data_IF_845331618686
#
_entry.id   IF_845331618686
#
_cell.length_a   1.000
_cell.length_b   1.000
_cell.length_c   1.000
_cell.angle_alpha   90.00
_cell.angle_beta   90.00
_cell.angle_gamma   90.00
#
_symmetry.space_group_name_H-M   'P 1'
#
loop_
_entity.id
_entity.type
_entity.pdbx_description
1 polymer ?
#
# COMPACT_ATOMS: atom_id res chain seq x y z
N UNK A 1 11.01 59.51 -39.95
CA UNK A 1 11.48 58.87 -39.05
C UNK A 1 10.87 57.84 -38.68
N UNK A 2 10.57 56.58 -39.05
CA UNK A 2 10.03 55.69 -38.58
C UNK A 2 11.03 54.14 -37.75
N UNK A 3 11.17 54.41 -36.71
CA UNK A 3 12.04 52.95 -35.78
C UNK A 3 11.04 52.17 -35.87
N UNK A 4 11.50 51.28 -37.27
CA UNK A 4 10.85 49.82 -37.08
C UNK A 4 11.23 48.88 -35.87
N UNK A 5 10.25 49.01 -35.15
CA UNK A 5 10.74 47.45 -33.87
C UNK A 5 10.51 46.31 -34.65
N UNK A 6 11.14 45.78 -34.80
CA UNK A 6 12.23 44.86 -35.15
C UNK A 6 11.48 43.43 -34.37
N UNK A 7 9.88 43.36 -33.55
CA UNK A 7 10.23 42.31 -32.72
C UNK A 7 10.28 41.15 -33.28
N UNK A 8 11.18 39.80 -33.34
CA UNK A 8 11.29 38.90 -33.76
C UNK A 8 9.94 37.60 -33.40
N UNK A 9 8.98 38.13 -34.34
CA UNK A 9 7.76 37.37 -35.06
C UNK A 9 7.99 35.93 -34.96
N UNK A 10 8.01 34.96 -34.23
CA UNK A 10 8.24 33.45 -34.82
C UNK A 10 7.04 33.05 -35.61
N UNK A 11 6.87 32.77 -37.00
CA UNK A 11 5.95 32.01 -37.27
C UNK A 11 5.34 30.95 -36.52
N UNK A 12 3.94 31.33 -36.44
CA UNK A 12 3.42 30.04 -36.63
C UNK A 12 3.09 29.10 -37.71
N UNK A 13 3.89 27.35 -37.22
CA UNK A 13 3.94 26.99 -35.93
C UNK A 13 5.45 26.64 -35.22
N UNK A 14 6.02 27.68 -35.80
CA UNK A 14 7.63 27.57 -35.12
C UNK A 14 7.29 27.57 -33.81
N UNK A 15 6.73 28.72 -33.02
CA UNK A 15 6.46 28.98 -31.95
C UNK A 15 6.52 27.45 -30.47
N UNK A 16 5.11 26.41 -31.38
CA UNK A 16 4.96 25.47 -31.35
C UNK A 16 6.21 24.01 -30.49
N UNK A 17 7.11 24.11 -32.06
CA UNK A 17 7.90 23.16 -31.78
C UNK A 17 9.21 24.36 -30.83
N UNK A 18 9.31 25.19 -30.84
CA UNK A 18 10.32 25.70 -29.63
C UNK A 18 10.08 26.05 -28.24
N UNK A 19 8.67 25.90 -28.06
CA UNK A 19 8.21 25.26 -26.83
C UNK A 19 8.12 23.77 -26.53
N UNK A 20 7.61 23.29 -27.40
CA UNK A 20 7.70 21.29 -27.26
C UNK A 20 9.54 21.42 -27.14
N UNK A 21 10.22 21.69 -27.86
CA UNK A 21 11.51 21.71 -27.67
C UNK A 21 12.30 22.00 -25.82
N UNK A 22 11.56 23.39 -25.80
CA UNK A 22 12.15 23.94 -24.47
C UNK A 22 11.40 23.07 -23.25
N UNK A 23 10.09 22.82 -23.30
CA UNK A 23 9.41 21.93 -22.61
C UNK A 23 10.27 20.56 -22.30
N UNK A 24 11.07 19.94 -23.64
CA UNK A 24 11.79 18.61 -23.80
C UNK A 24 13.00 19.11 -23.00
N UNK A 25 13.80 19.69 -23.03
CA UNK A 25 15.20 19.66 -22.77
C UNK A 25 14.89 20.12 -20.91
N UNK A 26 13.65 21.30 -20.70
CA UNK A 26 13.64 21.25 -19.29
C UNK A 26 13.18 20.23 -18.06
N UNK A 27 12.32 19.49 -18.97
CA UNK A 27 11.50 17.90 -18.83
C UNK A 27 13.04 17.28 -18.29
N UNK A 28 14.15 17.47 -19.37
CA UNK A 28 15.08 16.14 -19.38
C UNK A 28 16.13 17.02 -18.12
N UNK A 29 16.44 18.32 -17.93
CA UNK A 29 17.09 19.17 -16.93
C UNK A 29 16.48 18.66 -15.67
N UNK A 30 14.89 18.93 -15.43
CA UNK A 30 14.50 18.49 -14.29
C UNK A 30 14.45 17.27 -13.81
N UNK A 31 14.38 16.11 -15.01
CA UNK A 31 14.36 14.99 -14.67
C UNK A 31 15.38 14.58 -13.90
N UNK A 32 17.00 14.73 -14.94
CA UNK A 32 17.82 14.45 -14.32
C UNK A 32 18.79 15.38 -12.97
N UNK A 33 17.99 16.30 -12.88
CA UNK A 33 18.81 16.59 -11.47
C UNK A 33 17.51 16.41 -10.72
N UNK A 34 16.37 16.25 -10.11
CA UNK A 34 15.73 15.47 -9.72
C UNK A 34 15.69 14.20 -8.89
N UNK A 35 16.44 13.19 -9.65
CA UNK A 35 17.71 11.85 -9.63
C UNK A 35 18.41 12.10 -8.82
N UNK A 36 19.73 13.31 -9.47
CA UNK A 36 20.53 13.81 -8.57
C UNK A 36 20.41 13.80 -7.21
N UNK A 37 19.22 14.84 -6.59
CA UNK A 37 19.28 15.45 -5.50
C UNK A 37 18.62 14.14 -4.71
N UNK A 38 17.81 13.17 -5.55
CA UNK A 38 17.40 12.14 -4.57
C UNK A 38 18.56 10.86 -4.41
N UNK A 39 19.61 10.54 -5.48
CA UNK A 39 20.66 9.60 -5.17
C UNK A 39 21.30 10.54 -3.85
N UNK A 40 21.68 12.03 -3.94
CA UNK A 40 22.34 12.45 -2.72
C UNK A 40 22.08 12.67 -1.52
N UNK A 41 20.03 12.94 -1.61
CA UNK A 41 19.52 12.16 0.04
C UNK A 41 19.47 10.96 0.36
N UNK A 42 19.67 10.41 -0.55
CA UNK A 42 19.71 8.70 -0.17
C UNK A 42 20.98 8.43 0.31
N UNK A 43 22.13 8.82 -0.34
CA UNK A 43 23.35 8.88 0.16
C UNK A 43 23.90 9.09 1.26
N UNK A 44 23.19 10.24 1.45
CA UNK A 44 23.46 11.36 2.78
C UNK A 44 22.71 10.46 4.18
N UNK A 45 21.55 9.65 3.71
CA UNK A 45 20.56 8.94 4.42
C UNK A 45 20.64 7.91 4.90
N UNK A 46 21.56 6.98 3.90
CA UNK A 46 22.25 6.13 4.13
C UNK A 46 23.60 5.95 5.37
N UNK A 47 24.50 7.49 5.07
CA UNK A 47 25.39 7.74 5.93
C UNK A 47 25.13 7.72 7.39
N UNK A 48 24.02 8.57 7.36
CA UNK A 48 23.49 8.96 8.70
C UNK A 48 22.63 8.00 9.82
N UNK A 49 22.26 6.71 8.91
CA UNK A 49 21.60 5.62 9.37
C UNK A 49 21.98 4.04 9.04
N UNK A 50 23.31 3.56 9.31
CA UNK A 50 23.88 2.51 9.65
C UNK A 50 23.12 1.32 9.97
N UNK A 51 21.86 1.29 10.10
CA UNK A 51 21.14 0.46 11.05
C UNK A 51 21.07 -0.61 9.95
N UNK A 52 21.56 -1.69 10.35
CA UNK A 52 21.55 -3.47 9.94
C UNK A 52 20.67 -3.32 8.79
N UNK A 53 20.36 -2.77 7.86
CA UNK A 53 19.28 -3.52 7.01
C UNK A 53 19.23 -5.00 6.76
N UNK A 54 18.00 -5.55 7.05
CA UNK A 54 18.10 -7.03 6.69
C UNK A 54 18.52 -7.54 4.80
N UNK A 55 19.00 -8.58 5.06
CA UNK A 55 19.54 -8.89 3.77
C UNK A 55 18.61 -9.63 3.08
N UNK A 56 17.93 -9.35 2.79
CA UNK A 56 15.87 -10.39 2.49
C UNK A 56 15.14 -10.69 3.34
N UNK A 57 14.13 -11.06 2.71
CA UNK A 57 12.83 -11.48 3.47
C UNK A 57 11.80 -10.71 2.75
N UNK A 58 10.44 -11.10 2.91
CA UNK A 58 9.03 -10.83 2.65
C UNK A 58 8.96 -9.03 3.02
N UNK A 59 9.15 -9.09 4.08
CA UNK A 59 8.89 -7.36 4.70
C UNK A 59 9.76 -6.75 3.82
N UNK A 60 10.96 -6.77 3.95
CA UNK A 60 12.02 -5.85 2.84
C UNK A 60 11.30 -6.00 1.08
N UNK A 61 11.17 -6.73 0.97
CA UNK A 61 10.50 -7.27 -0.49
C UNK A 61 9.41 -6.18 -0.74
N UNK A 62 8.65 -6.29 0.38
CA UNK A 62 7.21 -5.76 0.86
C UNK A 62 7.38 -3.55 0.22
N UNK A 63 8.50 -3.59 1.10
CA UNK A 63 8.90 -2.02 0.79
C UNK A 63 9.50 -1.56 -0.08
N UNK A 64 10.20 -2.62 -1.00
CA UNK A 64 10.66 -2.24 -2.06
C UNK A 64 10.29 -2.17 -3.35
N UNK A 65 8.91 -3.61 -3.32
CA UNK A 65 8.07 -3.40 -4.47
C UNK A 65 7.31 -1.99 -4.44
N UNK A 66 7.01 -1.07 -3.04
CA UNK A 66 6.39 0.19 -3.55
C UNK A 66 7.09 1.36 -4.55
N UNK A 67 8.58 1.15 -4.89
CA UNK A 67 8.97 1.43 -6.51
C UNK A 67 8.74 1.55 -7.25
N UNK A 68 8.10 0.69 -7.60
CA UNK A 68 7.06 0.25 -8.71
C UNK A 68 5.73 1.17 -9.00
N UNK A 69 5.53 1.99 -8.07
CA UNK A 69 4.62 2.95 -7.29
C UNK A 69 4.81 3.75 -8.25
N UNK A 70 6.22 4.50 -7.80
CA UNK A 70 7.36 5.54 -8.65
C UNK A 70 6.75 5.70 -10.17
N UNK A 71 6.30 4.76 -10.83
CA UNK A 71 5.96 4.59 -12.05
C UNK A 71 4.33 5.44 -12.00
N UNK A 72 3.66 5.32 -11.37
CA UNK A 72 2.17 6.34 -10.88
C UNK A 72 2.40 7.51 -10.99
N UNK A 73 3.43 8.00 -10.01
CA UNK A 73 3.97 8.97 -9.73
C UNK A 73 4.09 9.74 -10.89
N UNK A 74 4.99 9.67 -12.12
CA UNK A 74 5.46 10.07 -13.41
C UNK A 74 3.75 11.13 -13.97
N UNK A 75 2.83 10.06 -13.30
CA UNK A 75 1.53 10.93 -14.47
C UNK A 75 1.11 12.50 -13.45
N UNK A 76 1.68 11.90 -12.30
CA UNK A 76 1.45 13.64 -11.46
C UNK A 76 2.65 14.52 -12.20
N UNK A 77 3.45 14.11 -12.29
CA UNK A 77 4.85 15.12 -13.33
C UNK A 77 4.31 15.44 -14.59
N UNK A 78 3.47 14.58 -14.99
CA UNK A 78 3.36 15.11 -16.51
C UNK A 78 1.77 15.70 -16.56
N UNK A 79 1.13 15.75 -15.11
CA UNK A 79 -0.17 16.93 -15.26
C UNK A 79 0.46 18.33 -14.86
N UNK A 80 1.43 18.11 -13.86
CA UNK A 80 2.19 19.15 -13.29
C UNK A 80 2.50 19.92 -14.66
N UNK A 81 3.41 18.96 -15.21
CA UNK A 81 4.28 19.72 -16.24
C UNK A 81 3.26 20.27 -17.44
N UNK A 82 2.29 19.81 -17.56
CA UNK A 82 0.73 20.33 -18.40
C UNK A 82 0.35 22.00 -18.07
N UNK A 83 0.09 21.50 -16.82
CA UNK A 83 -0.28 22.62 -16.42
C UNK A 83 0.63 24.14 -15.98
N UNK A 84 1.71 23.57 -15.41
CA UNK A 84 2.98 24.87 -15.59
C UNK A 84 3.24 25.44 -16.97
N UNK A 85 2.97 24.63 -18.20
CA UNK A 85 3.58 25.19 -20.26
C UNK A 85 2.36 25.82 -19.88
N UNK A 86 1.14 25.90 -19.76
CA UNK A 86 -0.16 26.88 -19.68
C UNK A 86 0.00 28.19 -18.80
N UNK A 87 0.42 27.86 -17.81
CA UNK A 87 0.41 28.91 -16.61
C UNK A 87 1.56 29.80 -17.06
N UNK A 88 3.03 29.41 -17.56
CA UNK A 88 4.27 30.13 -18.39
C UNK A 88 4.21 30.63 -19.14
N UNK A 89 3.08 30.12 -20.47
CA UNK A 89 3.20 31.19 -21.34
C UNK A 89 1.91 31.70 -21.16
N UNK A 90 1.08 31.76 -20.16
CA UNK A 90 0.04 33.21 -20.09
C UNK A 90 0.87 34.41 -18.95
N UNK A 91 2.56 33.93 -18.66
CA UNK A 91 2.84 34.95 -17.91
C UNK A 91 3.75 36.11 -18.83
N UNK A 92 3.19 36.71 -19.04
CA UNK A 92 3.56 38.09 -19.56
C UNK A 92 2.99 39.12 -20.63
N UNK A 93 1.56 37.81 -20.99
CA UNK A 93 0.58 38.35 -21.86
C UNK A 93 -0.32 39.13 -20.87
N UNK A 94 -0.96 40.68 -21.67
CA UNK A 94 -1.86 41.21 -21.15
C UNK A 94 -3.35 40.73 -21.28
N UNK A 95 -3.77 40.43 -20.07
CA UNK A 95 -5.06 40.04 -19.49
C UNK A 95 -6.24 40.73 -19.98
N UNK A 96 -6.91 40.58 -21.04
CA UNK A 96 -8.06 41.78 -21.28
C UNK A 96 -9.86 40.72 -20.83
N UNK A 97 -9.33 39.66 -20.63
CA UNK A 97 -10.86 38.66 -20.05
C UNK A 97 -10.68 38.17 -19.26
N UNK A 98 -12.09 37.72 -18.07
CA UNK A 98 -12.33 37.22 -16.76
C UNK A 98 -11.77 35.94 -16.71
N UNK A 99 -12.28 35.38 -18.60
CA UNK A 99 -11.76 33.80 -19.09
C UNK A 99 -10.00 33.64 -18.97
N UNK A 100 -9.29 34.45 -19.51
CA UNK A 100 -8.28 34.29 -19.60
C UNK A 100 -7.18 34.39 -17.87
N UNK A 101 -7.75 35.09 -17.08
CA UNK A 101 -7.52 35.28 -15.66
C UNK A 101 -7.95 33.52 -14.74
N UNK A 102 -9.49 33.04 -15.37
CA UNK A 102 -9.57 31.98 -14.52
C UNK A 102 -8.57 30.94 -15.24
N UNK A 103 -8.36 30.95 -17.03
CA UNK A 103 -7.10 29.80 -17.07
C UNK A 103 -5.96 30.06 -16.61
N UNK A 104 -5.44 31.11 -16.34
CA UNK A 104 -4.16 31.65 -15.29
C UNK A 104 -3.51 30.87 -14.37
N UNK A 105 -5.01 31.57 -13.14
CA UNK A 105 -5.10 31.02 -11.98
C UNK A 105 -5.23 29.24 -11.71
N UNK A 106 -6.49 28.46 -12.76
CA UNK A 106 -6.37 27.53 -12.42
C UNK A 106 -4.92 26.53 -13.25
N UNK A 107 -4.67 26.69 -14.11
CA UNK A 107 -3.30 25.93 -14.94
C UNK A 107 -2.39 26.03 -13.73
N UNK A 108 -1.97 27.63 -12.78
CA UNK A 108 -1.10 28.07 -11.96
C UNK A 108 -1.34 27.10 -10.70
N UNK A 109 -2.29 26.63 -10.49
CA UNK A 109 -3.07 25.99 -9.24
C UNK A 109 -2.84 24.52 -9.12
N UNK A 110 -3.30 24.54 -10.84
CA UNK A 110 -3.00 22.33 -11.01
C UNK A 110 -1.47 22.42 -10.94
N UNK A 111 -0.84 23.28 -11.41
CA UNK A 111 0.87 22.80 -11.36
C UNK A 111 1.37 22.65 -10.13
N UNK A 112 0.85 23.56 -9.10
CA UNK A 112 1.63 23.67 -7.85
C UNK A 112 0.54 21.94 -7.10
N UNK A 113 -0.48 21.79 -6.87
CA UNK A 113 -1.66 20.77 -6.69
C UNK A 113 -0.41 19.35 -7.38
N UNK A 114 -0.04 19.10 -8.08
CA UNK A 114 0.32 18.08 -8.77
C UNK A 114 1.65 17.99 -8.86
N UNK A 115 2.62 18.95 -8.41
CA UNK A 115 3.72 19.11 -8.41
C UNK A 115 4.12 18.48 -7.12
N UNK A 116 3.13 19.43 -5.94
CA UNK A 116 3.11 19.02 -4.50
C UNK A 116 2.80 17.28 -4.17
N UNK A 117 1.95 16.84 -5.18
CA UNK A 117 1.24 15.46 -5.13
C UNK A 117 2.53 14.62 -5.39
N UNK A 118 3.44 14.69 -6.92
CA UNK A 118 4.42 13.90 -7.24
C UNK A 118 5.17 14.18 -6.20
N UNK A 119 5.82 15.34 -5.57
CA UNK A 119 6.97 15.60 -4.60
C UNK A 119 6.78 14.40 -3.20
N UNK A 120 5.34 15.02 -2.98
CA UNK A 120 5.45 13.49 -1.53
C UNK A 120 5.32 12.28 -2.05
N UNK A 121 4.37 11.88 -2.88
CA UNK A 121 4.40 10.29 -2.91
C UNK A 121 6.01 10.21 -3.15
N UNK A 122 6.71 10.32 -4.09
CA UNK A 122 8.47 10.42 -4.32
C UNK A 122 8.64 10.09 -3.35
N UNK A 123 8.95 11.31 -2.54
CA UNK A 123 9.43 11.09 -1.02
C UNK A 123 8.88 9.77 -0.26
N UNK A 124 7.81 9.69 0.10
CA UNK A 124 7.32 8.36 0.69
C UNK A 124 7.75 7.09 0.48
N UNK A 125 7.81 7.32 -0.85
CA UNK A 125 7.70 5.95 -1.30
C UNK A 125 9.47 5.93 -1.76
N UNK A 126 10.19 6.46 -1.88
CA UNK A 126 11.92 6.49 -1.67
C UNK A 126 11.91 5.60 -0.01
N UNK A 127 11.82 7.15 0.59
CA UNK A 127 11.79 6.63 2.06
C UNK A 127 11.58 5.25 2.60
N UNK A 128 9.87 4.83 2.36
CA UNK A 128 9.89 3.63 2.83
C UNK A 128 10.55 2.21 1.96
N UNK A 129 11.53 2.52 0.77
CA UNK A 129 12.38 1.89 0.02
C UNK A 129 13.33 1.38 0.71
N UNK A 130 14.11 2.94 1.07
CA UNK A 130 15.70 3.22 0.88
C UNK A 130 15.87 3.64 2.96
N UNK A 131 15.03 3.74 3.54
CA UNK A 131 14.70 3.38 4.76
C UNK A 131 13.58 2.62 5.43
N UNK A 132 14.12 1.62 5.39
CA UNK A 132 12.88 0.79 6.25
C UNK A 132 12.23 0.75 7.40
N UNK A 133 13.31 1.65 8.23
CA UNK A 133 13.36 1.66 9.64
C UNK A 133 12.13 2.60 10.41
N UNK A 134 12.07 3.78 8.82
CA UNK A 134 10.74 4.69 9.06
C UNK A 134 9.54 4.30 8.03
N UNK A 135 9.75 2.94 7.35
CA UNK A 135 8.98 2.69 6.32
C UNK A 135 7.26 2.49 7.38
N UNK A 136 6.00 2.53 6.10
CA UNK A 136 4.82 2.28 6.46
C UNK A 136 4.79 1.21 7.41
N UNK A 137 5.77 -0.02 6.72
CA UNK A 137 5.46 -1.47 7.42
C UNK A 137 6.45 -1.65 8.48
N UNK A 138 7.55 -0.90 9.30
CA UNK A 138 7.98 -0.88 10.23
C UNK A 138 7.07 -0.32 11.15
N UNK A 139 6.41 0.61 11.05
CA UNK A 139 5.43 1.46 12.06
C UNK A 139 3.89 0.74 12.54
N UNK A 140 3.53 0.11 11.49
CA UNK A 140 2.67 -0.92 11.14
C UNK A 140 3.22 -2.03 12.48
N UNK A 141 3.99 -2.81 12.38
CA UNK A 141 4.83 -3.61 13.11
C UNK A 141 4.84 -3.16 14.91
N UNK A 142 5.52 -1.48 15.17
CA UNK A 142 6.21 -1.47 15.92
C UNK A 142 4.14 -1.06 16.54
N UNK A 143 3.10 -0.63 15.96
CA UNK A 143 2.30 -0.38 16.92
C UNK A 143 1.60 -1.89 16.80
N UNK A 144 1.83 -2.43 16.72
CA UNK A 144 1.19 -4.03 17.27
C UNK A 144 1.90 -4.43 17.96
N UNK A 145 2.95 -3.76 18.61
CA UNK A 145 3.97 -4.52 19.96
C UNK A 145 3.06 -4.08 21.24
N UNK A 146 3.33 -5.11 22.63
CA UNK A 146 3.25 -4.50 23.29
C UNK A 146 3.54 -3.15 24.18
N UNK A 147 4.70 -2.66 23.72
CA UNK A 147 5.51 -1.47 24.26
C UNK A 147 5.95 -0.81 23.04
N UNK A 148 5.30 0.00 22.17
CA UNK A 148 5.71 0.42 20.89
C UNK A 148 7.54 1.09 20.80
N UNK A 149 7.62 2.04 22.26
CA UNK A 149 8.42 2.80 22.62
C UNK A 149 9.85 1.65 22.92
N UNK A 150 9.72 0.62 23.26
CA UNK A 150 11.26 -0.23 23.12
C UNK A 150 10.92 -1.49 22.06
N UNK A 151 10.76 -0.89 20.95
CA UNK A 151 10.66 -1.97 19.71
C UNK A 151 12.03 -2.21 19.36
N UNK A 152 12.48 -3.21 18.94
CA UNK A 152 13.79 -3.59 18.76
C UNK A 152 14.15 -3.08 17.22
N UNK A 153 15.63 -3.03 16.83
CA UNK A 153 16.24 -3.11 15.57
C UNK A 153 14.92 -2.71 14.65
N UNK A 154 14.71 -2.33 13.59
CA UNK A 154 14.17 -2.51 12.20
C UNK A 154 14.85 -4.25 11.51
N UNK A 155 16.12 -4.69 11.74
CA UNK A 155 16.08 -5.75 11.34
C UNK A 155 15.52 -6.86 12.13
N UNK A 156 15.36 -6.73 13.18
CA UNK A 156 14.78 -8.11 14.07
C UNK A 156 13.46 -8.14 14.05
N UNK A 157 12.75 -6.78 13.95
CA UNK A 157 11.18 -6.68 13.84
C UNK A 157 10.94 -7.37 12.76
N UNK A 158 11.32 -7.25 11.54
CA UNK A 158 11.28 -7.78 10.01
C UNK A 158 11.46 -9.61 10.27
N UNK A 159 13.01 -9.95 10.74
CA UNK A 159 13.25 -10.87 11.46
C UNK A 159 11.56 -11.80 12.04
N UNK A 160 11.09 -10.97 12.56
CA UNK A 160 9.97 -11.73 13.75
C UNK A 160 8.89 -12.23 13.01
N UNK A 161 8.57 -11.16 11.66
CA UNK A 161 7.01 -11.47 10.66
C UNK A 161 7.42 -12.48 9.87
N UNK A 162 8.83 -12.13 9.36
CA UNK A 162 9.67 -13.47 8.06
C UNK A 162 9.65 -14.18 8.37
N UNK A 163 10.23 -14.86 9.93
CA UNK A 163 10.02 -16.38 10.20
C UNK A 163 8.91 -16.87 10.57
N UNK A 164 8.33 -16.09 11.52
CA UNK A 164 6.78 -16.52 11.22
C UNK A 164 6.20 -16.38 9.67
N UNK A 165 6.02 -16.59 9.29
CA UNK A 165 5.73 -16.30 7.87
C UNK A 165 6.38 -17.54 7.07
N UNK A 166 7.62 -18.00 7.18
CA UNK A 166 8.64 -18.67 6.54
C UNK A 166 8.08 -20.05 7.15
N UNK A 167 7.77 -20.08 9.00
CA UNK A 167 7.80 -21.21 9.20
C UNK A 167 5.99 -21.53 8.75
N UNK A 168 5.34 -20.60 9.24
CA UNK A 168 3.72 -21.35 9.31
C UNK A 168 2.73 -20.22 8.53
N UNK A 169 3.20 -19.59 7.48
CA UNK A 169 2.34 -18.78 6.50
C UNK A 169 1.91 -19.28 5.36
N UNK A 170 0.67 -18.98 5.48
CA UNK A 170 -0.62 -19.70 4.08
C UNK A 170 -0.10 -18.73 2.88
N UNK A 171 -0.21 -18.20 1.76
CA UNK A 171 -0.28 -17.52 1.04
C UNK A 171 -1.72 -17.26 0.12
N UNK A 172 -1.91 -16.64 0.45
CA UNK A 172 -3.13 -15.73 -0.49
C UNK A 172 -2.96 -14.35 -1.34
N UNK A 173 -3.07 -14.87 -2.59
CA UNK A 173 -2.66 -13.04 -3.75
C UNK A 173 -1.17 -12.29 -3.05
N UNK A 174 -2.23 -10.64 -2.17
CA UNK A 174 -0.69 -10.52 -1.65
C UNK A 174 -0.98 -10.67 0.12
N UNK A 175 -2.02 -11.45 0.40
CA UNK A 175 -1.50 -11.58 2.18
C UNK A 175 -1.25 -12.96 2.22
N UNK A 176 -0.04 -12.88 3.59
CA UNK A 176 0.35 -13.90 3.90
C UNK A 176 -0.06 -14.19 5.48
N UNK A 177 -0.40 -15.25 6.13
CA UNK A 177 -1.17 -15.43 7.09
C UNK A 177 -0.47 -16.89 7.62
N UNK A 178 0.83 -16.30 9.23
CA UNK A 178 1.18 -16.73 9.67
C UNK A 178 0.55 -17.88 10.85
N UNK A 179 1.84 -17.87 12.06
CA UNK A 179 0.87 -17.89 13.43
C UNK A 179 0.35 -17.01 14.38
N UNK A 180 1.55 -15.62 13.87
CA UNK A 180 1.51 -15.25 14.69
C UNK A 180 1.12 -13.97 14.36
N UNK A 181 1.80 -13.62 12.81
CA UNK A 181 1.53 -12.37 12.38
C UNK A 181 0.42 -12.52 10.63
N UNK A 182 -0.12 -11.78 10.03
CA UNK A 182 -0.56 -11.30 8.79
C UNK A 182 0.27 -10.52 8.33
N UNK A 183 1.00 -10.77 7.09
CA UNK A 183 1.55 -10.10 6.09
C UNK A 183 0.69 -9.54 5.16
N UNK A 184 -0.04 -8.22 5.08
CA UNK A 184 -0.15 -7.63 4.20
C UNK A 184 0.20 -6.45 3.39
N UNK A 185 -0.30 -5.59 2.95
CA UNK A 185 0.02 -3.79 2.67
C UNK A 185 0.41 -3.34 3.81
N UNK A 186 0.07 -3.78 5.32
CA UNK A 186 0.13 -3.40 6.59
C UNK A 186 0.81 -4.90 7.25
N UNK A 187 0.91 -5.26 8.54
CA UNK A 187 1.22 -5.98 9.37
C UNK A 187 0.49 -5.77 10.65
N UNK A 188 -0.64 -7.21 10.53
CA UNK A 188 -1.41 -6.95 12.03
C UNK A 188 -0.73 -8.66 12.77
N UNK A 189 -0.67 -8.03 14.12
CA UNK A 189 -0.92 -9.09 15.24
C UNK A 189 -1.48 -9.97 15.17
N UNK A 190 -2.08 -11.24 15.11
CA UNK A 190 -3.08 -12.32 15.01
C UNK A 190 -3.73 -11.65 16.73
N UNK A 191 -3.30 -12.43 17.82
CA UNK A 191 -3.69 -11.75 19.27
C UNK A 191 -4.62 -10.59 19.18
N UNK A 192 -4.25 -9.75 18.10
CA UNK A 192 -4.50 -8.30 18.37
C UNK A 192 -5.61 -8.02 17.41
N UNK A 193 -6.38 -8.99 16.70
CA UNK A 193 -7.17 -8.64 15.53
C UNK A 193 -8.57 -8.98 16.42
N UNK A 194 -9.30 -8.29 16.47
CA UNK A 194 -10.89 -7.94 16.81
C UNK A 194 -11.69 -8.15 15.29
N UNK A 195 -11.40 -7.70 14.85
CA UNK A 195 -12.56 -7.96 13.24
C UNK A 195 -11.76 -7.84 11.94
N UNK A 196 -12.63 -9.03 10.95
CA UNK A 196 -12.19 -8.95 9.71
C UNK A 196 -13.05 -8.52 8.60
N UNK A 197 -12.97 -8.03 7.33
CA UNK A 197 -14.24 -7.52 6.82
C UNK A 197 -13.75 -8.20 5.55
N UNK A 198 -14.29 -8.37 4.41
CA UNK A 198 -14.44 -7.97 3.34
C UNK A 198 -14.99 -7.21 2.44
N UNK A 199 -14.50 -6.66 1.44
CA UNK A 199 -15.33 -6.45 0.45
C UNK A 199 -14.86 -6.78 -1.05
N UNK A 200 -15.91 -7.12 -1.81
CA UNK A 200 -15.85 -7.72 -3.65
C UNK A 200 -17.21 -7.08 -3.66
N UNK A 201 -17.16 -5.53 -4.81
CA UNK A 201 -17.98 -5.08 -5.28
C UNK A 201 -17.34 -4.67 -6.32
N UNK A 202 -18.47 -4.64 -7.39
CA UNK A 202 -18.15 -3.95 -9.30
C UNK A 202 -18.64 -2.99 -8.84
N UNK A 203 -17.90 -2.09 -9.04
CA UNK A 203 -18.46 -0.57 -9.08
C UNK A 203 -18.49 -0.17 -10.57
N UNK A 204 -19.68 0.21 -10.81
CA UNK A 204 -20.08 0.50 -12.88
C UNK A 204 -20.20 2.02 -12.49
N UNK A 205 -19.34 2.67 -13.79
CA UNK A 205 -19.63 3.50 -13.90
C UNK A 205 -20.38 3.94 -15.50
N UNK A 206 -20.98 4.95 -15.95
CA UNK A 206 -21.13 5.18 -17.18
C UNK A 206 -20.61 6.09 -17.45
N UNK A 207 -19.92 6.14 -18.75
CA UNK A 207 -19.02 7.41 -19.39
C UNK A 207 -18.64 6.93 -20.90
N UNK A 208 -19.71 8.18 -21.37
CA UNK A 208 -19.64 8.74 -22.83
C UNK A 208 -20.58 8.12 -22.89
N UNK A 209 -21.66 7.30 -22.68
CA UNK A 209 -22.45 5.81 -22.85
C UNK A 209 -21.66 4.62 -22.99
N UNK A 210 -20.36 4.58 -22.47
CA UNK A 210 -20.04 3.27 -22.11
C UNK A 210 -19.92 3.17 -21.15
N UNK A 211 -19.90 1.57 -20.39
CA UNK A 211 -19.87 0.93 -19.42
C UNK A 211 -18.87 0.58 -19.01
N UNK A 212 -18.47 1.03 -18.07
CA UNK A 212 -16.64 0.96 -17.24
C UNK A 212 -17.24 0.22 -16.14
N UNK A 213 -16.66 -0.96 -15.76
CA UNK A 213 -16.35 -1.95 -14.52
C UNK A 213 -15.54 -2.04 -13.52
N UNK A 214 -15.31 -1.45 -12.82
CA UNK A 214 -14.10 -1.76 -11.91
C UNK A 214 -14.34 -2.84 -10.74
N UNK A 215 -13.73 -3.55 -10.52
CA UNK A 215 -14.06 -4.68 -8.95
C UNK A 215 -13.27 -4.48 -8.42
N UNK A 216 -13.15 -4.26 -6.91
CA UNK A 216 -12.67 -3.77 -5.59
C UNK A 216 -12.92 -4.41 -4.57
N UNK A 217 -11.77 -5.37 -4.79
CA UNK A 217 -11.34 -6.51 -3.71
C UNK A 217 -10.30 -6.39 -2.69
N UNK A 218 -10.76 -6.51 -1.55
CA UNK A 218 -10.24 -5.95 -0.29
C UNK A 218 -10.44 -6.41 0.76
N UNK A 219 -9.00 -6.77 2.00
CA UNK A 219 -9.17 -7.19 3.27
C UNK A 219 -9.21 -6.17 3.65
N UNK A 220 -10.24 -6.04 4.86
CA UNK A 220 -9.79 -5.33 6.05
C UNK A 220 -9.67 -6.30 7.68
N UNK A 221 -8.69 -5.40 8.20
CA UNK A 221 -8.45 -5.84 9.45
C UNK A 221 -8.54 -4.98 10.18
N UNK A 222 -9.44 -4.95 11.60
CA UNK A 222 -9.66 -4.22 12.41
C UNK A 222 -8.74 -4.73 14.01
N UNK A 223 -7.62 -4.10 14.60
CA UNK A 223 -7.06 -4.46 16.12
C UNK A 223 -7.92 -3.95 16.64
N UNK A 224 -7.31 -4.41 18.24
CA UNK A 224 -8.01 -3.80 19.86
C UNK A 224 -7.64 -2.24 19.49
N UNK A 225 -7.00 -1.53 18.53
CA UNK A 225 -6.96 -0.17 18.95
C UNK A 225 -7.90 0.76 17.93
N UNK A 226 -9.14 -0.16 17.17
CA UNK A 226 -9.89 0.48 15.90
C UNK A 226 -9.30 1.21 14.95
N UNK A 227 -7.71 0.51 15.22
CA UNK A 227 -6.99 0.70 13.82
C UNK A 227 -7.37 -0.23 12.72
N UNK A 228 -7.76 0.19 11.37
CA UNK A 228 -8.36 -0.39 10.22
C UNK A 228 -7.17 -0.76 9.42
N UNK A 229 -6.43 -1.90 8.89
CA UNK A 229 -5.77 -1.76 8.22
C UNK A 229 -6.46 -2.45 6.85
N UNK A 230 -5.80 -1.93 5.51
CA UNK A 230 -6.42 -2.56 4.50
C UNK A 230 -5.29 -3.05 3.82
N UNK A 231 -5.65 -4.25 3.44
CA UNK A 231 -4.63 -5.22 1.54
C UNK A 231 -6.06 -5.00 0.41
N UNK A 232 -5.49 -4.59 -0.64
CA UNK A 232 -5.90 -4.92 -1.75
C UNK A 232 -5.50 -6.12 -2.11
N UNK A 233 -6.64 -7.26 -2.95
CA UNK A 233 -6.30 -8.22 -3.48
C UNK A 233 -7.13 -8.24 -5.23
N UNK A 234 -6.15 -9.32 -5.72
CA UNK A 234 -7.21 -9.30 -6.89
C UNK A 234 -7.72 -10.38 -7.22
N UNK A 235 -7.99 -11.49 -6.30
CA UNK A 235 -8.97 -12.18 -6.71
C UNK A 235 -9.49 -12.84 -5.39
N UNK A 236 -11.03 -12.90 -6.08
CA UNK A 236 -12.26 -12.84 -5.06
C UNK A 236 -12.25 -14.56 -4.01
N UNK A 237 -11.51 -15.46 -4.69
CA UNK A 237 -11.75 -16.71 -4.37
C UNK A 237 -10.18 -16.34 -3.22
N UNK A 238 -9.41 -15.91 -3.74
CA UNK A 238 -8.01 -15.75 -2.24
C UNK A 238 -8.38 -14.81 -1.67
N UNK A 239 -9.43 -13.98 -1.84
CA UNK A 239 -10.20 -13.30 -0.38
C UNK A 239 -10.99 -14.10 0.52
N UNK A 240 -11.59 -14.88 -0.18
CA UNK A 240 -12.49 -15.70 0.33
C UNK A 240 -11.62 -16.72 1.50
N UNK A 241 -10.75 -17.51 0.95
CA UNK A 241 -9.81 -18.10 1.24
C UNK A 241 -8.74 -17.61 2.60
N UNK A 242 -8.85 -16.36 2.44
CA UNK A 242 -7.94 -15.74 3.65
C UNK A 242 -8.65 -15.50 4.69
N UNK A 243 -10.14 -15.04 4.32
CA UNK A 243 -11.00 -14.80 6.04
C UNK A 243 -11.42 -16.02 6.42
N UNK A 244 -11.41 -17.19 5.33
CA UNK A 244 -11.75 -18.32 5.98
C UNK A 244 -10.45 -19.08 7.12
N UNK A 245 -9.28 -19.23 6.32
CA UNK A 245 -7.55 -18.99 7.27
C UNK A 245 -7.77 -17.96 8.42
N UNK A 246 -8.22 -16.76 8.66
CA UNK A 246 -8.42 -16.15 9.64
C UNK A 246 -9.33 -16.53 10.39
N UNK A 247 -10.54 -17.04 10.12
CA UNK A 247 -11.48 -17.45 10.72
C UNK A 247 -10.95 -18.67 11.72
N UNK A 248 -10.18 -20.19 11.24
CA UNK A 248 -9.78 -20.59 11.90
C UNK A 248 -8.90 -20.48 12.94
N UNK A 249 -7.88 -19.31 12.53
CA UNK A 249 -7.04 -18.45 13.90
C UNK A 249 -7.72 -17.58 14.75
N UNK A 250 -8.19 -16.72 14.45
CA UNK A 250 -9.32 -16.08 15.72
C UNK A 250 -10.55 -15.95 15.45
N UNK A 251 -11.22 -16.95 15.84
CA UNK A 251 -12.86 -17.46 15.66
C UNK A 251 -13.61 -16.60 16.93
N UNK A 252 -12.79 -16.25 17.55
CA UNK A 252 -13.27 -14.60 18.81
C UNK A 252 -13.45 -13.56 17.72
N UNK A 253 -12.82 -13.57 16.67
CA UNK A 253 -13.16 -11.95 15.82
C UNK A 253 -14.52 -11.84 15.21
N UNK A 254 -14.73 -10.91 14.79
CA UNK A 254 -15.82 -10.32 14.25
C UNK A 254 -16.00 -10.81 12.66
N UNK A 255 -16.81 -11.21 11.81
CA UNK A 255 -16.43 -11.53 10.95
C UNK A 255 -17.57 -10.70 9.97
N UNK A 256 -17.80 -10.23 8.24
CA UNK A 256 -18.55 -9.42 7.78
C UNK A 256 -18.26 -9.15 6.55
N UNK A 257 -19.06 -8.23 5.87
CA UNK A 257 -18.81 -7.48 4.45
C UNK A 257 -18.12 -6.37 5.52
N UNK A 258 -17.73 -5.54 4.45
CA UNK A 258 -17.55 -4.00 4.46
C UNK A 258 -18.91 -2.82 5.21
N UNK A 259 -19.42 -3.24 4.47
CA UNK A 259 -20.68 -2.30 5.61
C UNK A 259 -20.77 -2.59 6.70
N UNK A 260 -20.50 -3.69 7.44
CA UNK A 260 -20.71 -3.57 8.69
C UNK A 260 -19.43 -3.46 9.62
N UNK A 261 -18.23 -2.71 8.70
CA UNK A 261 -17.39 -2.52 9.35
C UNK A 261 -17.25 -0.98 10.33
N UNK A 262 -17.91 -0.69 9.17
CA UNK A 262 -17.77 1.17 9.88
C UNK A 262 -19.32 1.13 10.94
N UNK A 263 -20.20 0.23 11.58
CA UNK A 263 -20.50 0.28 12.19
C UNK A 263 -20.09 -0.66 13.51
N UNK A 264 -19.26 -1.18 13.56
CA UNK A 264 -17.80 -2.09 14.13
C UNK A 264 -16.91 -1.15 14.45
N UNK A 265 -16.32 -0.52 13.90
CA UNK A 265 -15.28 1.08 14.54
C UNK A 265 -15.86 1.88 15.10
N UNK A 266 -17.19 2.11 14.47
CA UNK A 266 -17.88 3.49 14.92
C UNK A 266 -18.60 3.25 16.15
N UNK A 267 -18.49 1.95 16.84
CA UNK A 267 -19.13 1.69 18.31
C UNK A 267 -18.40 2.59 19.14
N UNK A 268 -19.51 3.09 20.46
CA UNK A 268 -18.98 3.70 21.40
C UNK A 268 -18.19 3.38 22.39
N UNK A 269 -17.23 3.81 23.27
CA UNK A 269 -16.37 3.45 24.14
C UNK A 269 -17.21 2.27 25.27
N UNK A 270 -17.98 2.36 25.71
CA UNK A 270 -18.35 1.29 26.42
C UNK A 270 -18.94 0.38 25.85
N UNK A 271 -19.45 0.03 24.23
CA UNK A 271 -20.16 -1.06 23.52
C UNK A 271 -18.53 -1.78 23.34
N UNK A 272 -17.09 -0.85 23.17
CA UNK A 272 -16.20 -1.61 22.50
C UNK A 272 -15.56 -2.34 23.69
N UNK A 273 -15.23 -1.51 25.32
CA UNK A 273 -15.11 -2.42 26.24
C UNK A 273 -16.25 -3.67 26.49
N UNK A 274 -17.00 -3.22 26.25
CA UNK A 274 -17.88 -4.97 26.94
C UNK A 274 -17.56 -5.49 25.71
N UNK A 275 -17.59 -5.49 23.91
CA UNK A 275 -17.31 -6.23 22.87
C UNK A 275 -15.87 -7.02 23.26
N UNK A 276 -14.81 -6.30 23.89
CA UNK A 276 -13.20 -6.39 24.24
C UNK A 276 -13.24 -7.65 25.45
N UNK A 277 -14.20 -7.48 26.41
CA UNK A 277 -14.36 -8.31 27.88
C UNK A 277 -14.78 -9.81 27.19
N UNK A 278 -15.91 -9.70 26.14
CA UNK A 278 -16.37 -10.48 25.65
C UNK A 278 -15.43 -11.92 24.70
N UNK A 279 -14.87 -11.11 23.85
CA UNK A 279 -13.47 -11.20 23.65
C UNK A 279 -12.89 -12.13 23.60
N UNK A 280 -12.06 -11.47 25.25
CA UNK A 280 -11.24 -11.93 26.18
C UNK A 280 -11.93 -13.39 26.72
N UNK A 281 -12.84 -13.33 26.96
CA UNK A 281 -13.54 -14.49 27.68
C UNK A 281 -13.79 -16.01 26.33
N UNK A 282 -14.06 -15.64 25.63
CA UNK A 282 -14.14 -16.34 24.73
C UNK A 282 -12.80 -17.21 24.24
N UNK A 283 -11.95 -16.44 24.29
CA UNK A 283 -10.57 -17.01 24.06
C UNK A 283 -10.49 -17.67 25.23
N UNK A 284 -10.39 -17.32 26.69
CA UNK A 284 -9.49 -17.89 27.79
C UNK A 284 -10.56 -19.09 27.74
N UNK A 285 -12.19 -19.19 27.25
CA UNK A 285 -12.65 -20.40 27.37
C UNK A 285 -12.27 -21.45 26.36
N UNK A 286 -11.82 -21.15 25.01
CA UNK A 286 -11.52 -21.93 24.06
C UNK A 286 -9.60 -22.11 24.55
N UNK A 287 -8.88 -21.38 24.83
CA UNK A 287 -7.63 -22.07 25.28
C UNK A 287 -8.00 -23.46 26.61
N UNK A 288 -9.00 -23.01 27.70
CA UNK A 288 -9.07 -23.68 28.87
C UNK A 288 -9.72 -25.00 27.91
N UNK A 289 -10.57 -25.26 27.48
CA UNK A 289 -11.21 -26.54 26.26
C UNK A 289 -9.55 -27.22 25.90
N UNK A 290 -8.77 -26.11 25.28
CA UNK A 290 -7.58 -27.10 24.37
C UNK A 290 -6.74 -27.60 25.42
N UNK A 291 -6.45 -27.12 26.53
CA UNK A 291 -5.88 -27.64 27.60
C UNK A 291 -6.01 -28.69 28.15
N UNK A 292 -7.52 -28.82 28.67
CA UNK A 292 -8.66 -29.60 28.95
C UNK A 292 -8.35 -31.39 27.85
N UNK A 293 -8.27 -30.90 26.63
CA UNK A 293 -8.30 -32.18 25.72
C UNK A 293 -6.83 -32.74 25.84
N UNK A 294 -6.27 -31.73 25.74
CA UNK A 294 -4.31 -32.46 26.09
C UNK A 294 -4.21 -33.25 27.28
N UNK A 295 -5.08 -32.44 28.40
CA UNK A 295 -4.72 -33.13 29.55
C UNK A 295 -5.58 -34.68 29.73
N UNK A 296 -6.43 -34.75 28.99
CA UNK A 296 -7.49 -35.48 28.78
C UNK A 296 -6.93 -37.24 28.24
N UNK A 297 -5.50 -37.37 27.66
CA UNK A 297 -5.09 -38.67 26.88
C UNK A 297 -5.52 -38.89 25.70
N UNK A 298 -5.55 -37.71 24.79
CA UNK A 298 -5.64 -37.83 23.46
C UNK A 298 -4.12 -38.02 22.72
N UNK A 299 -3.78 -39.03 22.80
CA UNK A 299 -2.29 -40.14 21.98
C UNK A 299 -3.44 -39.58 20.60
N UNK A 300 -2.29 -38.54 19.94
CA UNK A 300 -2.88 -38.53 18.40
C UNK A 300 -2.44 -39.96 17.94
N UNK A 301 -3.49 -40.81 17.05
CA UNK A 301 -3.60 -41.79 16.12
C UNK A 301 -2.29 -41.32 15.68
N UNK A 302 -1.30 -41.70 15.29
CA UNK A 302 -0.22 -41.44 13.94
C UNK A 302 -0.93 -41.37 13.29
N UNK A 303 -0.31 -40.12 12.48
CA UNK A 303 -0.89 -40.08 10.95
C UNK A 303 -1.01 -41.61 10.28
N UNK A 304 -1.60 -41.99 9.36
CA UNK A 304 -2.00 -43.53 8.88
C UNK A 304 -0.49 -42.81 7.89
N UNK A 305 0.49 -43.94 8.13
CA UNK A 305 1.17 -44.48 7.47
C UNK A 305 1.44 -43.81 6.18
N UNK A 306 2.62 -42.58 5.82
CA UNK A 306 2.53 -42.00 4.79
C UNK A 306 1.83 -43.01 3.42
N UNK A 307 0.91 -42.23 2.88
CA UNK A 307 0.52 -42.19 1.40
C UNK A 307 1.79 -42.28 0.64
N UNK A 308 2.28 -42.74 0.10
CA UNK A 308 2.88 -42.43 -0.88
C UNK A 308 3.08 -41.71 -1.55
N UNK A 309 4.15 -40.52 -1.69
CA UNK A 309 4.24 -39.24 -2.45
C UNK A 309 3.90 -39.50 -4.18
N UNK A 310 2.87 -40.31 -4.38
CA UNK A 310 2.76 -40.23 -5.80
C UNK A 310 2.83 -39.22 -6.47
N UNK A 311 3.94 -39.04 -7.03
CA UNK A 311 4.60 -38.45 -8.24
C UNK A 311 3.44 -37.27 -8.64
N UNK A 312 3.10 -35.76 -7.84
CA UNK A 312 2.69 -34.91 -8.42
C UNK A 312 2.92 -33.92 -9.68
N UNK A 313 4.44 -34.31 -9.95
CA UNK A 313 4.94 -33.99 -11.08
C UNK A 313 4.88 -34.70 -12.59
N UNK A 314 3.87 -35.70 -12.58
CA UNK A 314 3.15 -36.80 -13.68
C UNK A 314 2.05 -36.28 -13.54
N UNK A 315 1.04 -35.44 -12.65
CA UNK A 315 -0.05 -35.04 -12.75
C UNK A 315 -0.19 -33.46 -13.95
N UNK A 316 0.95 -32.86 -13.37
CA UNK A 316 1.15 -31.73 -14.43
C UNK A 316 1.45 -32.03 -15.87
N UNK A 317 2.23 -33.07 -16.09
CA UNK A 317 2.48 -33.08 -17.73
C UNK A 317 1.43 -33.87 -18.38
N UNK A 318 0.18 -34.53 -17.92
CA UNK A 318 -0.86 -34.94 -18.47
C UNK A 318 -1.92 -33.45 -18.57
N UNK A 319 -2.03 -32.23 -18.37
CA UNK A 319 -3.16 -30.91 -18.54
C UNK A 319 -2.71 -30.19 -19.62
N UNK A 320 -1.37 -30.06 -20.34
CA UNK A 320 -0.79 -29.61 -20.99
C UNK A 320 -0.78 -30.20 -22.75
N UNK A 321 -1.79 -30.92 -22.80
CA UNK A 321 -1.71 -31.22 -24.10
C UNK A 321 -3.35 -30.63 -24.31
#
# INVERSE_FOLDING_TARGET
MDRGNGGFRLKWPWNWVVCGLFVAAAWYFIGIFSLLLVALFLWWQKKRHPDAVPQGGYCLDRTRKRLARLLWSMLYLFLAAGGGVVFFMGFGEEKTEISDWAVWIVSGGAFVLFAGCFLYETYTDLRDAFCPAKSRLARSIRSQLPYPDEAPPVGELFAMVDKDIEANGQWFDRVAIGKEWVLGDDVSAIPRIRGVFSRDEIKVHYSNGRRQSARIIELYIVDDRRQVQTTGMRKPAELQAAVTCLRLRVPEARFGGYESMSAFTGQTEEEWQAMERDFRRRRDQRLAQAEGQTRGGYTPEPPPASVPRQDIAKIWKNTKK
#
